data_IF_772205221892
#
_entry.id   IF_772205221892
#
_cell.length_a   1.000
_cell.length_b   1.000
_cell.length_c   1.000
_cell.angle_alpha   90.00
_cell.angle_beta   90.00
_cell.angle_gamma   90.00
#
_symmetry.space_group_name_H-M   'P 1'
#
loop_
_entity.id
_entity.type
_entity.pdbx_description
1 polymer ?
#
# COMPACT_ATOMS: atom_id res chain seq x y z
N UNK A 1 20.19 -35.69 -17.26
CA UNK A 1 18.80 -35.20 -16.39
C UNK A 1 19.50 -33.38 -15.81
N UNK A 2 18.68 -32.54 -16.55
CA UNK A 2 18.97 -31.80 -15.51
C UNK A 2 17.82 -30.66 -14.68
N UNK A 3 18.63 -30.77 -13.32
CA UNK A 3 18.31 -30.68 -12.02
C UNK A 3 18.06 -28.90 -12.35
N UNK A 4 17.15 -28.15 -12.21
CA UNK A 4 16.61 -26.77 -12.48
C UNK A 4 16.67 -26.47 -11.02
N UNK A 5 18.39 -26.19 -10.02
CA UNK A 5 17.84 -25.70 -8.61
C UNK A 5 17.91 -23.95 -8.82
N UNK A 6 18.24 -23.94 -9.86
CA UNK A 6 17.66 -21.83 -9.91
C UNK A 6 16.90 -21.24 -10.01
N UNK A 7 15.69 -22.49 -10.42
CA UNK A 7 14.56 -21.74 -10.40
C UNK A 7 13.30 -21.90 -9.67
N UNK A 8 13.68 -22.30 -8.19
CA UNK A 8 12.74 -22.43 -7.07
C UNK A 8 13.08 -21.61 -6.13
N UNK A 9 14.73 -20.87 -6.15
CA UNK A 9 15.22 -20.06 -5.59
C UNK A 9 14.58 -18.34 -6.25
N UNK A 10 14.13 -18.16 -7.19
CA UNK A 10 13.39 -17.04 -7.39
C UNK A 10 11.75 -17.05 -7.31
N UNK A 11 11.71 -17.80 -6.89
CA UNK A 11 9.91 -17.88 -6.59
C UNK A 11 9.72 -17.90 -4.88
N UNK A 12 10.33 -18.49 -4.26
CA UNK A 12 10.26 -17.86 -2.84
C UNK A 12 10.50 -16.36 -2.61
N UNK A 13 11.00 -15.53 -3.54
CA UNK A 13 10.98 -14.39 -3.40
C UNK A 13 10.01 -12.92 -3.73
N UNK A 14 9.17 -14.01 -4.40
CA UNK A 14 8.43 -13.29 -4.86
C UNK A 14 7.31 -13.54 -3.72
N UNK A 15 6.95 -14.49 -3.05
CA UNK A 15 5.60 -14.55 -1.69
C UNK A 15 6.21 -14.23 -0.33
N UNK A 16 5.74 -13.38 -0.44
CA UNK A 16 5.02 -13.21 1.49
C UNK A 16 3.72 -14.22 1.65
N UNK A 17 4.30 -14.08 2.96
CA UNK A 17 3.33 -14.50 4.13
C UNK A 17 2.78 -13.85 5.06
N UNK A 18 1.60 -13.50 5.47
CA UNK A 18 0.98 -12.65 6.48
C UNK A 18 0.64 -13.14 7.41
N UNK A 19 0.58 -13.37 8.18
CA UNK A 19 -0.48 -13.19 9.73
C UNK A 19 -1.21 -12.33 9.65
N UNK A 20 -2.38 -11.83 9.91
CA UNK A 20 -3.22 -10.63 10.30
C UNK A 20 -3.82 -11.35 11.57
N UNK A 21 -3.85 -10.03 12.09
CA UNK A 21 -5.04 -9.52 13.11
C UNK A 21 -5.83 -8.45 12.60
N UNK A 22 -7.13 -8.67 12.98
CA UNK A 22 -8.30 -8.28 12.37
C UNK A 22 -9.39 -7.86 13.31
N UNK A 23 -9.21 -6.87 13.65
CA UNK A 23 -10.12 -5.92 14.72
C UNK A 23 -11.21 -4.90 14.05
N UNK A 24 -12.60 -4.99 14.48
CA UNK A 24 -13.57 -4.12 14.33
C UNK A 24 -12.95 -2.49 13.71
N UNK A 25 -12.81 -2.33 14.87
CA UNK A 25 -11.74 -1.15 15.53
C UNK A 25 -10.62 -0.43 15.38
N UNK A 26 -9.68 -1.34 14.50
CA UNK A 26 -8.37 -0.65 14.44
C UNK A 26 -7.79 -1.21 13.32
N UNK A 27 -6.98 -0.19 13.09
CA UNK A 27 -6.14 -0.53 11.55
C UNK A 27 -6.31 -2.22 11.63
N UNK A 28 -5.86 -3.01 10.35
CA UNK A 28 -5.50 -4.01 10.24
C UNK A 28 -3.91 -4.43 10.81
N UNK A 29 -3.38 -5.16 11.92
CA UNK A 29 -2.29 -5.82 12.62
C UNK A 29 -1.44 -6.63 11.94
N UNK A 30 -0.28 -7.07 11.65
CA UNK A 30 -0.11 -8.17 11.15
C UNK A 30 1.85 -8.55 11.48
N UNK A 31 2.23 -9.24 10.76
CA UNK A 31 3.75 -9.76 10.63
C UNK A 31 3.78 -10.29 9.19
N UNK A 32 4.29 -9.48 8.34
CA UNK A 32 5.05 -9.98 7.40
C UNK A 32 6.23 -11.02 7.38
N UNK A 33 6.14 -12.02 6.90
CA UNK A 33 7.44 -13.08 7.09
C UNK A 33 7.76 -12.84 4.90
N UNK A 34 8.87 -12.72 4.95
CA UNK A 34 9.69 -12.90 3.40
C UNK A 34 10.17 -15.05 3.30
N UNK A 35 9.52 -15.32 2.18
CA UNK A 35 10.52 -16.63 2.30
C UNK A 35 10.43 -17.29 3.49
N UNK A 36 11.42 -18.66 3.32
CA UNK A 36 11.25 -20.06 4.59
C UNK A 36 11.85 -19.45 5.87
N UNK A 37 13.10 -18.38 5.58
CA UNK A 37 14.15 -18.11 6.32
C UNK A 37 14.07 -16.83 6.74
N UNK A 38 13.54 -15.60 6.04
CA UNK A 38 13.88 -14.19 5.91
C UNK A 38 12.47 -13.42 7.10
N UNK A 39 13.41 -12.24 7.00
CA UNK A 39 12.88 -10.70 7.29
C UNK A 39 11.65 -10.87 8.20
N UNK A 40 11.26 -10.77 9.53
CA UNK A 40 10.10 -10.64 9.98
C UNK A 40 9.90 -9.01 10.29
N UNK A 41 8.69 -8.74 9.31
CA UNK A 41 8.26 -7.03 9.84
C UNK A 41 6.98 -7.18 10.62
N UNK A 42 7.04 -6.44 11.02
CA UNK A 42 5.81 -5.82 12.00
C UNK A 42 4.60 -4.48 11.14
N UNK A 43 3.72 -4.81 10.51
CA UNK A 43 2.99 -3.76 10.12
C UNK A 43 1.73 -3.37 10.65
N UNK A 44 1.28 -2.01 10.82
CA UNK A 44 0.25 -1.86 11.47
C UNK A 44 -0.33 -1.17 9.65
N UNK A 45 -2.00 -1.84 9.47
CA UNK A 45 -2.50 -0.92 8.25
C UNK A 45 -1.95 -1.29 7.18
N UNK A 46 -2.35 -1.30 5.60
CA UNK A 46 -2.67 -1.84 4.47
C UNK A 46 -1.22 -1.13 3.58
N UNK A 47 -1.22 0.44 4.27
CA UNK A 47 -0.24 1.15 3.75
C UNK A 47 1.26 0.89 4.24
N UNK A 48 1.45 0.66 5.36
CA UNK A 48 2.80 -0.12 6.29
C UNK A 48 2.82 -1.36 5.50
N UNK A 49 1.93 -1.88 5.51
CA UNK A 49 1.96 -3.57 4.81
C UNK A 49 2.34 -3.28 2.99
N UNK A 50 2.29 -2.60 2.25
CA UNK A 50 2.25 -2.01 0.92
C UNK A 50 3.84 -1.69 1.00
N UNK A 51 4.11 -0.65 1.65
CA UNK A 51 5.77 -0.23 2.05
C UNK A 51 6.63 -1.24 2.30
N UNK A 52 6.35 -2.05 3.17
CA UNK A 52 7.25 -2.65 3.44
C UNK A 52 7.48 -4.33 2.46
N UNK A 53 7.17 -4.89 1.55
CA UNK A 53 6.78 -4.86 0.43
C UNK A 53 7.59 -4.49 -0.68
N UNK A 54 7.32 -3.09 -1.22
CA UNK A 54 7.74 -2.29 -1.79
C UNK A 54 9.48 -2.11 -1.20
N UNK A 55 9.76 -2.21 -0.20
CA UNK A 55 11.40 -2.46 0.43
C UNK A 55 11.97 -3.27 0.10
N UNK A 56 10.94 -4.52 0.16
CA UNK A 56 11.88 -5.93 -0.21
C UNK A 56 11.85 -5.77 -1.84
N UNK A 57 11.06 -5.71 -2.76
CA UNK A 57 11.16 -5.50 -4.12
C UNK A 57 11.86 -4.62 -4.51
N UNK A 58 12.64 -3.54 -3.82
CA UNK A 58 13.45 -2.36 -4.12
C UNK A 58 14.66 -3.23 -4.10
N UNK A 59 15.25 -3.93 -2.92
CA UNK A 59 16.34 -4.09 -2.38
C UNK A 59 16.39 -5.64 -3.15
N UNK A 60 15.44 -6.84 -3.41
CA UNK A 60 15.77 -7.58 -4.28
C UNK A 60 16.00 -7.70 -5.86
N UNK A 61 15.65 -5.98 -6.41
CA UNK A 61 15.05 -5.44 -7.76
C UNK A 61 14.65 -6.95 -8.09
N UNK A 62 13.52 -6.94 -7.86
CA UNK A 62 12.97 -8.76 -8.29
C UNK A 62 11.17 -8.48 -7.67
N UNK A 63 10.09 -8.25 -8.34
CA UNK A 63 9.73 -8.51 -9.65
C UNK A 63 10.29 -6.43 -9.94
N UNK A 64 10.99 -6.47 -11.30
CA UNK A 64 11.70 -5.11 -11.85
C UNK A 64 9.85 -4.80 -11.67
N UNK A 65 10.12 -2.93 -11.38
CA UNK A 65 9.05 -2.27 -11.43
C UNK A 65 9.21 -1.84 -13.34
N UNK A 66 8.28 -1.81 -13.87
CA UNK A 66 7.78 -1.78 -15.46
C UNK A 66 8.20 0.17 -15.60
N UNK A 67 7.81 0.68 -14.29
CA UNK A 67 7.84 1.97 -14.73
C UNK A 67 8.54 2.99 -13.19
N UNK A 68 9.52 3.97 -13.26
CA UNK A 68 10.57 5.04 -12.00
C UNK A 68 8.44 4.76 -11.27
N UNK A 69 9.38 5.19 -9.88
CA UNK A 69 8.96 5.54 -8.85
C UNK A 69 8.52 7.22 -9.10
N UNK A 70 7.07 8.02 -9.16
CA UNK A 70 6.95 9.43 -8.74
C UNK A 70 6.64 9.18 -7.27
N UNK A 71 7.89 10.85 -7.01
CA UNK A 71 7.76 11.10 -5.71
C UNK A 71 7.64 12.17 -5.68
N UNK A 72 7.16 12.98 -4.59
CA UNK A 72 6.33 14.41 -4.42
C UNK A 72 7.53 14.98 -3.81
N UNK A 73 8.81 14.29 -3.29
CA UNK A 73 10.46 14.74 -3.26
C UNK A 73 11.32 14.41 -3.93
N UNK A 74 12.21 15.33 -4.13
CA UNK A 74 13.42 15.27 -4.99
C UNK A 74 14.79 15.26 -4.50
N UNK A 75 14.50 15.21 -3.00
CA UNK A 75 15.87 15.58 -2.58
C UNK A 75 16.14 14.54 -2.22
N UNK A 76 17.19 13.24 -2.13
CA UNK A 76 17.99 12.26 -1.23
C UNK A 76 17.68 12.44 0.29
N UNK A 77 16.29 12.75 0.91
CA UNK A 77 16.47 11.78 2.06
C UNK A 77 17.09 10.92 2.40
N UNK A 78 17.94 11.22 3.61
CA UNK A 78 18.78 9.63 3.96
C UNK A 78 17.45 8.71 4.38
N UNK A 79 17.08 8.22 3.72
CA UNK A 79 16.33 6.89 4.64
C UNK A 79 16.81 6.31 5.51
N UNK A 80 17.25 7.30 6.70
CA UNK A 80 17.75 6.28 8.13
C UNK A 80 16.65 5.47 8.24
N UNK A 81 16.91 4.46 8.30
CA UNK A 81 16.48 3.10 8.29
C UNK A 81 15.61 3.70 10.48
N UNK A 82 14.47 4.01 10.40
CA UNK A 82 14.16 4.41 11.57
C UNK A 82 13.29 2.91 12.09
N UNK A 83 14.64 1.79 12.33
CA UNK A 83 14.28 0.57 12.80
C UNK A 83 13.72 1.15 14.22
N UNK A 84 12.81 0.66 14.50
CA UNK A 84 12.33 0.30 15.64
C UNK A 84 12.76 -0.81 16.23
N UNK A 85 14.03 -0.83 17.02
CA UNK A 85 14.10 -2.23 17.48
C UNK A 85 13.01 -2.85 18.44
N UNK A 86 12.02 -3.72 17.35
CA UNK A 86 11.13 -4.52 17.82
C UNK A 86 11.65 -5.89 18.68
N UNK A 87 11.41 -5.93 19.86
CA UNK A 87 11.02 -7.04 20.50
C UNK A 87 10.55 -8.13 19.52
N UNK A 88 11.54 -9.71 19.72
CA UNK A 88 10.95 -10.66 18.98
C UNK A 88 9.34 -11.01 19.03
N UNK A 89 8.31 -10.63 17.79
CA UNK A 89 7.31 -10.45 17.89
C UNK A 89 6.60 -11.55 18.72
N UNK A 90 5.70 -10.81 19.67
CA UNK A 90 4.62 -12.04 19.79
C UNK A 90 3.75 -12.63 19.20
N UNK A 91 3.75 -13.95 19.50
CA UNK A 91 2.68 -14.79 18.56
C UNK A 91 1.74 -14.07 18.54
N UNK A 92 0.98 -13.84 17.41
CA UNK A 92 -0.28 -13.50 17.13
C UNK A 92 -1.53 -14.21 17.54
N UNK A 93 -2.26 -14.16 18.35
CA UNK A 93 -2.95 -15.38 18.84
C UNK A 93 -4.67 -15.20 18.22
N UNK A 94 -4.31 -15.33 17.01
CA UNK A 94 -6.38 -15.59 16.18
C UNK A 94 -5.60 -15.62 14.67
N UNK A 95 -4.27 -15.52 14.21
CA UNK A 95 -3.83 -15.49 12.86
C UNK A 95 -4.17 -15.99 11.37
N UNK A 96 -5.20 -15.12 10.83
CA UNK A 96 -5.45 -15.18 9.06
C UNK A 96 -4.24 -15.02 8.46
N UNK A 97 -3.65 -16.45 7.67
CA UNK A 97 -2.28 -16.32 7.26
C UNK A 97 -3.05 -16.27 5.69
N UNK A 98 -2.45 -15.32 5.05
CA UNK A 98 -2.36 -15.49 3.75
C UNK A 98 -1.12 -15.32 3.00
N UNK A 99 -0.94 -15.99 2.24
CA UNK A 99 0.26 -16.35 1.22
C UNK A 99 0.16 -15.66 -0.06
N UNK A 100 0.87 -14.38 -0.40
CA UNK A 100 0.88 -13.46 -1.37
C UNK A 100 2.24 -13.39 -2.69
N UNK A 101 1.45 -14.06 -3.46
CA UNK A 101 2.24 -13.91 -4.71
C UNK A 101 2.49 -13.08 -5.64
N UNK A 102 3.48 -11.74 -5.85
CA UNK A 102 3.28 -10.75 -7.03
C UNK A 102 4.00 -11.33 -7.81
N UNK A 103 3.40 -11.15 -9.03
CA UNK A 103 4.09 -11.67 -10.49
C UNK A 103 4.54 -10.73 -11.23
N UNK A 104 4.07 -9.53 -11.13
CA UNK A 104 4.15 -8.54 -12.05
C UNK A 104 3.79 -7.34 -11.62
N UNK A 105 4.53 -6.05 -11.97
CA UNK A 105 4.78 -4.75 -11.56
C UNK A 105 4.25 -4.03 -12.50
N UNK A 106 3.37 -3.74 -13.40
CA UNK A 106 2.98 -3.10 -14.48
C UNK A 106 2.01 -1.92 -13.76
N UNK A 107 1.87 -0.61 -14.62
CA UNK A 107 1.08 0.36 -14.35
C UNK A 107 1.29 1.22 -12.87
N UNK A 108 2.25 1.00 -12.27
CA UNK A 108 2.56 1.13 -11.19
C UNK A 108 2.27 0.66 -9.72
N UNK A 109 1.51 -0.51 -9.87
CA UNK A 109 0.52 -1.29 -9.01
C UNK A 109 1.51 -2.63 -9.50
N UNK A 110 0.98 -3.79 -8.50
CA UNK A 110 0.75 -5.14 -8.45
C UNK A 110 -0.10 -5.89 -8.65
N UNK A 111 0.76 -7.09 -9.47
CA UNK A 111 -0.09 -8.35 -10.32
C UNK A 111 0.15 -9.53 -9.42
N UNK A 112 -0.95 -10.40 -9.04
CA UNK A 112 -0.20 -11.90 -8.52
C UNK A 112 -1.41 -12.44 -8.22
N UNK A 113 -1.43 -13.23 -7.00
CA UNK A 113 -2.49 -13.62 -6.57
C UNK A 113 -1.86 -14.05 -5.11
N UNK A 114 -3.47 -14.16 -4.22
CA UNK A 114 -3.10 -14.73 -2.89
C UNK A 114 -4.30 -15.80 -2.29
N UNK A 115 -3.96 -16.13 -1.85
CA UNK A 115 -4.35 -17.72 -0.90
C UNK A 115 -4.46 -17.79 0.79
N UNK A 116 -5.29 -17.88 0.90
CA UNK A 116 -5.52 -18.07 2.77
C UNK A 116 -5.26 -19.84 3.13
N UNK A 117 -4.21 -19.95 3.47
CA UNK A 117 -3.66 -21.41 3.93
C UNK A 117 -3.49 -22.31 2.19
N UNK A 118 -4.20 -22.87 2.75
CA UNK A 118 -4.41 -24.12 1.40
C UNK A 118 -5.74 -23.89 0.70
N UNK A 119 -6.33 -22.68 0.86
CA UNK A 119 -7.63 -22.06 0.25
C UNK A 119 -7.56 -21.96 -1.04
N UNK A 120 -8.85 -21.74 -1.62
CA UNK A 120 -8.55 -20.99 -3.25
C UNK A 120 -7.89 -19.86 -3.43
N UNK A 121 -7.52 -19.59 -4.54
CA UNK A 121 -6.05 -18.87 -5.39
C UNK A 121 -7.08 -17.64 -5.95
N UNK A 122 -6.87 -16.22 -5.18
CA UNK A 122 -7.51 -15.06 -5.45
C UNK A 122 -6.65 -14.28 -6.58
N UNK A 123 -6.77 -14.37 -7.59
CA UNK A 123 -6.09 -13.44 -8.85
C UNK A 123 -6.36 -11.98 -8.37
N UNK A 124 -5.36 -10.99 -8.49
CA UNK A 124 -5.53 -9.93 -8.55
C UNK A 124 -4.40 -8.97 -9.37
N UNK A 125 -5.01 -7.97 -10.20
CA UNK A 125 -4.62 -7.04 -10.70
C UNK A 125 -4.14 -5.72 -10.48
N UNK A 126 -4.18 -5.35 -9.21
CA UNK A 126 -3.75 -4.50 -9.10
C UNK A 126 -3.81 -4.83 -7.24
N UNK A 127 -2.97 -3.75 -6.35
CA UNK A 127 -3.13 -3.31 -5.07
C UNK A 127 -3.83 -2.78 -4.63
N UNK A 128 -4.87 -2.25 -4.87
CA UNK A 128 -6.23 -2.47 -4.52
C UNK A 128 -7.38 -3.40 -4.37
N UNK A 129 -7.34 -4.04 -5.76
CA UNK A 129 -8.35 -5.62 -5.32
C UNK A 129 -7.62 -6.37 -4.35
N UNK A 130 -6.48 -6.00 -4.26
CA UNK A 130 -5.79 -6.98 -3.17
C UNK A 130 -6.36 -6.63 -1.52
N UNK A 131 -5.98 -5.19 -1.44
CA UNK A 131 -6.61 -5.14 -0.27
C UNK A 131 -8.21 -5.11 -0.21
N UNK A 132 -9.02 -5.12 -1.36
CA UNK A 132 -10.21 -4.91 -1.25
C UNK A 132 -10.60 -6.90 -0.94
N UNK A 133 -10.04 -7.68 -1.44
CA UNK A 133 -10.20 -9.09 -1.21
C UNK A 133 -9.69 -9.32 0.57
N UNK A 134 -8.84 -9.01 0.89
CA UNK A 134 -8.08 -9.15 2.23
C UNK A 134 -9.27 -8.70 3.43
N UNK A 135 -9.54 -7.18 3.19
CA UNK A 135 -10.86 -6.64 3.61
C UNK A 135 -12.32 -7.58 3.88
N UNK A 136 -12.57 -7.70 2.41
CA UNK A 136 -13.75 -8.81 1.97
C UNK A 136 -13.91 -9.82 3.29
N UNK A 137 -12.64 -10.97 3.29
CA UNK A 137 -12.01 -12.27 3.55
C UNK A 137 -11.68 -11.66 5.42
N UNK A 138 -11.64 -10.66 5.80
CA UNK A 138 -11.24 -10.45 7.41
C UNK A 138 -12.26 -10.24 7.90
N UNK A 139 -13.14 -9.57 7.16
CA UNK A 139 -14.29 -8.54 7.78
C UNK A 139 -15.38 -9.08 7.41
N UNK A 140 -15.35 -10.81 7.55
CA UNK A 140 -16.53 -11.40 7.19
C UNK A 140 -17.40 -11.54 6.55
N UNK A 141 -18.10 -10.59 5.64
CA UNK A 141 -18.87 -10.28 4.77
C UNK A 141 -18.84 -11.48 3.71
N UNK A 142 -19.73 -12.02 4.05
CA UNK A 142 -20.40 -13.52 3.35
C UNK A 142 -21.24 -12.77 2.34
N UNK A 143 -20.67 -12.53 1.08
CA UNK A 143 -21.47 -12.39 0.07
C UNK A 143 -23.34 -11.77 0.56
N UNK A 144 -23.11 -10.91 1.42
CA UNK A 144 -24.89 -9.56 0.59
C UNK A 144 -24.18 -8.84 0.01
N UNK A 145 -25.10 -9.35 -1.21
CA UNK A 145 -25.20 -8.83 -2.13
C UNK A 145 -25.25 -6.69 -1.87
N UNK A 146 -24.28 -6.05 -2.46
CA UNK A 146 -23.84 -4.46 -2.90
C UNK A 146 -23.31 -3.78 -3.41
N UNK A 147 -21.89 -4.86 -3.86
CA UNK A 147 -21.02 -4.29 -4.72
C UNK A 147 -21.06 -4.32 -6.18
N UNK A 148 -22.47 -4.40 -6.58
CA UNK A 148 -23.30 -4.21 -8.00
C UNK A 148 -23.25 -2.61 -8.42
N UNK A 149 -23.17 -2.16 -7.04
CA UNK A 149 -23.68 -0.24 -7.64
C UNK A 149 -22.98 0.74 -6.85
N UNK A 150 -21.70 0.41 -6.07
CA UNK A 150 -20.59 1.17 -6.11
C UNK A 150 -19.97 1.70 -7.10
N UNK A 151 -20.37 2.84 -7.77
CA UNK A 151 -19.67 3.55 -8.02
C UNK A 151 -18.29 3.47 -7.87
N UNK A 152 -17.02 3.53 -9.43
CA UNK A 152 -15.63 3.87 -9.24
C UNK A 152 -15.23 4.29 -7.88
N UNK A 153 -15.34 5.91 -8.22
CA UNK A 153 -15.31 6.69 -6.96
C UNK A 153 -15.62 6.29 -5.68
N UNK A 154 -16.61 5.41 -5.08
CA UNK A 154 -17.52 5.51 -4.05
C UNK A 154 -16.18 4.46 -3.55
N UNK A 155 -15.73 3.59 -4.26
CA UNK A 155 -15.06 1.79 -4.21
C UNK A 155 -13.69 2.98 -3.94
N UNK A 156 -13.00 3.70 -4.37
CA UNK A 156 -11.53 4.34 -4.19
C UNK A 156 -11.85 4.83 -2.44
N UNK A 157 -12.96 5.20 -2.68
CA UNK A 157 -13.02 6.32 -1.43
C UNK A 157 -12.98 5.64 -0.02
N UNK A 158 -13.71 4.77 0.05
CA UNK A 158 -13.65 3.45 0.94
C UNK A 158 -12.33 2.91 0.88
N UNK A 159 -12.17 2.37 0.08
CA UNK A 159 -10.54 2.17 0.30
C UNK A 159 -9.00 2.62 0.74
N UNK A 160 -9.19 4.13 0.26
CA UNK A 160 -8.10 4.91 0.14
C UNK A 160 -8.21 5.57 2.21
N UNK A 161 -9.61 5.49 2.82
CA UNK A 161 -10.24 5.74 3.88
C UNK A 161 -9.23 4.70 4.64
N UNK A 162 -9.71 3.27 4.11
CA UNK A 162 -8.59 2.12 5.05
C UNK A 162 -7.32 2.24 4.95
N UNK A 163 -6.82 2.12 4.00
CA UNK A 163 -5.59 2.47 3.58
C UNK A 163 -4.61 3.52 4.27
N UNK A 164 -4.94 4.47 4.47
CA UNK A 164 -4.91 5.88 4.79
C UNK A 164 -4.66 6.52 6.47
N UNK A 165 -5.91 5.53 6.86
CA UNK A 165 -5.93 5.58 8.26
C UNK A 165 -6.16 6.61 9.01
N UNK A 166 -6.79 7.63 7.85
CA UNK A 166 -6.76 9.31 7.99
C UNK A 166 -7.94 9.53 8.72
N UNK A 167 -8.16 10.68 9.59
CA UNK A 167 -9.00 10.80 10.75
C UNK A 167 -9.56 11.98 9.77
N UNK A 168 -9.65 12.92 9.09
CA UNK A 168 -10.46 13.76 8.79
C UNK A 168 -10.58 13.66 7.01
N UNK A 169 -11.61 13.39 6.65
CA UNK A 169 -11.90 13.91 5.44
C UNK A 169 -12.92 14.48 5.15
N UNK A 170 -12.95 15.63 3.97
CA UNK A 170 -13.55 16.42 3.53
C UNK A 170 -14.18 16.65 2.20
N UNK A 171 -14.69 16.61 2.06
CA UNK A 171 -15.52 16.39 0.10
C UNK A 171 -16.25 18.03 -0.04
N UNK A 172 -14.87 18.87 -0.40
CA UNK A 172 -15.26 20.16 -1.01
C UNK A 172 -15.96 20.15 -2.24
N UNK A 173 -15.66 19.04 -3.61
CA UNK A 173 -15.85 19.00 -4.78
C UNK A 173 -16.20 17.46 -4.88
N UNK A 174 -17.84 17.50 -5.99
CA UNK A 174 -18.14 16.11 -6.50
C UNK A 174 -16.69 15.09 -6.40
N UNK A 175 -15.79 15.26 -7.62
CA UNK A 175 -14.87 15.03 -7.93
C UNK A 175 -13.17 15.06 -7.42
N UNK A 176 -13.37 15.98 -6.16
CA UNK A 176 -12.40 16.10 -5.61
C UNK A 176 -12.52 15.92 -4.00
N UNK A 177 -11.02 14.95 -3.68
CA UNK A 177 -11.15 14.15 -2.26
C UNK A 177 -10.38 14.69 -2.00
N UNK A 178 -10.59 15.53 -0.72
CA UNK A 178 -9.65 16.52 0.04
C UNK A 178 -9.61 15.36 1.78
N UNK A 179 -8.31 14.83 2.05
CA UNK A 179 -7.42 14.09 3.20
C UNK A 179 -6.89 15.41 3.84
N UNK A 180 -6.94 15.38 5.32
CA UNK A 180 -5.71 16.45 5.89
C UNK A 180 -5.45 15.31 6.81
N UNK A 181 -3.83 15.11 6.68
CA UNK A 181 -3.39 14.55 8.39
C UNK A 181 -2.71 15.55 9.21
N UNK A 182 -3.31 15.71 10.29
CA UNK A 182 -2.78 16.64 11.51
C UNK A 182 -1.90 15.00 12.15
N UNK A 183 -0.49 15.69 12.32
CA UNK A 183 0.85 15.14 12.93
C UNK A 183 1.43 16.40 13.98
N UNK A 184 1.55 15.65 15.08
CA UNK A 184 2.83 16.70 15.40
C UNK A 184 2.21 18.47 15.60
N UNK A 185 0.85 18.88 15.64
CA UNK A 185 0.45 19.97 15.41
C UNK A 185 1.05 20.53 13.79
N UNK A 186 1.56 19.97 12.78
CA UNK A 186 1.72 20.45 11.14
C UNK A 186 -0.04 19.39 10.62
N UNK A 187 -0.12 20.39 9.82
CA UNK A 187 -1.60 19.77 8.66
C UNK A 187 -0.89 19.61 7.45
N UNK A 188 -1.05 18.33 7.05
CA UNK A 188 -0.62 18.07 5.42
C UNK A 188 -2.44 17.92 4.51
N UNK A 189 -2.60 18.21 3.97
CA UNK A 189 -3.92 18.57 2.83
C UNK A 189 -3.42 18.11 1.65
N UNK A 190 -4.09 17.37 1.20
CA UNK A 190 -3.89 16.64 -0.22
C UNK A 190 -4.94 16.56 -0.71
N UNK A 191 -5.44 17.24 -1.64
CA UNK A 191 -6.60 17.16 -2.83
C UNK A 191 -6.17 16.40 -3.86
N UNK A 192 -6.87 15.35 -3.75
CA UNK A 192 -7.11 13.87 -5.03
C UNK A 192 -8.06 13.97 -6.21
N UNK A 193 -7.96 14.15 -7.40
CA UNK A 193 -8.52 14.35 -8.55
C UNK A 193 -9.11 12.99 -9.29
N UNK A 194 -9.31 11.93 -8.93
CA UNK A 194 -9.49 10.34 -10.46
C UNK A 194 -9.54 11.06 -11.34
N UNK A 195 -8.93 10.47 -12.33
CA UNK A 195 -9.60 10.88 -13.73
C UNK A 195 -10.02 9.64 -14.51
N UNK A 196 -9.28 8.58 -14.38
CA UNK A 196 -9.59 7.40 -15.04
C UNK A 196 -9.59 6.20 -13.91
N UNK A 197 -10.76 5.10 -14.41
CA UNK A 197 -10.58 4.17 -13.11
C UNK A 197 -10.42 2.51 -14.41
N UNK A 198 -8.73 2.53 -14.67
CA UNK A 198 -8.63 1.40 -15.54
C UNK A 198 -7.80 0.39 -14.87
N UNK A 199 -7.74 -1.22 -15.56
CA UNK A 199 -6.77 -1.95 -14.70
C UNK A 199 -7.39 -2.25 -13.34
N UNK A 200 -8.29 -2.20 -12.99
CA UNK A 200 -9.10 -2.11 -11.21
C UNK A 200 -7.92 -1.30 -10.58
N UNK A 201 -7.79 -0.27 -11.24
CA UNK A 201 -7.01 0.78 -9.91
C UNK A 201 -7.68 2.68 -10.43
N UNK A 202 -7.10 3.23 -10.17
CA UNK A 202 -7.62 4.68 -10.29
C UNK A 202 -6.09 5.49 -10.84
N UNK A 203 -6.68 5.78 -11.61
CA UNK A 203 -5.61 7.05 -12.25
C UNK A 203 -5.82 8.50 -12.40
N UNK A 204 -5.00 9.81 -11.91
CA UNK A 204 -5.25 11.05 -12.29
C UNK A 204 -4.45 11.87 -11.36
N UNK A 205 -5.15 12.99 -10.54
CA UNK A 205 -3.96 13.72 -9.95
C UNK A 205 -3.72 14.15 -8.30
N UNK A 206 -2.38 14.14 -7.76
CA UNK A 206 -2.69 14.97 -6.53
C UNK A 206 -2.12 15.89 -6.16
N UNK A 207 -2.50 16.78 -5.90
CA UNK A 207 -1.79 18.38 -5.63
C UNK A 207 -2.13 18.17 -3.82
N UNK A 208 -0.86 18.85 -3.42
CA UNK A 208 -0.51 19.02 -1.95
C UNK A 208 -0.45 20.37 -1.85
N UNK A 209 -0.87 21.01 -1.09
CA UNK A 209 -1.56 22.31 -0.58
C UNK A 209 -0.39 23.15 -0.12
N UNK A 210 0.06 22.46 0.74
CA UNK A 210 1.53 23.23 2.09
C UNK A 210 2.81 23.15 0.85
N UNK A 211 3.16 22.32 0.35
CA UNK A 211 4.43 22.93 -1.12
C UNK A 211 3.77 23.20 -2.46
N UNK A 212 2.58 23.62 -2.69
CA UNK A 212 1.72 24.04 -3.81
C UNK A 212 2.60 22.92 -5.23
N UNK A 213 2.65 21.48 -4.51
CA UNK A 213 2.93 20.76 -5.86
C UNK A 213 1.91 20.04 -6.70
N UNK A 214 1.83 19.35 -7.90
CA UNK A 214 0.90 19.11 -8.06
C UNK A 214 2.08 17.46 -8.79
N UNK A 215 1.36 16.25 -8.70
CA UNK A 215 1.58 15.06 -9.41
C UNK A 215 1.16 14.66 -10.13
N UNK A 216 0.99 14.01 -11.13
CA UNK A 216 0.13 12.55 -11.64
C UNK A 216 0.17 11.34 -11.11
N UNK A 217 -0.61 10.59 -10.49
CA UNK A 217 -0.82 9.35 -10.31
C UNK A 217 -0.93 8.68 -11.58
N UNK A 218 -0.34 7.10 -11.32
CA UNK A 218 -1.04 5.49 -12.59
C UNK A 218 -1.64 4.57 -12.09
N UNK A 219 -1.57 4.77 -10.76
CA UNK A 219 -2.59 3.87 -9.79
C UNK A 219 -2.36 4.12 -8.67
N UNK A 220 -3.76 3.42 -7.90
CA UNK A 220 -3.85 3.58 -6.15
C UNK A 220 -2.55 3.51 -5.14
N UNK A 221 -2.00 2.58 -5.51
CA UNK A 221 -0.40 2.06 -5.00
C UNK A 221 0.29 3.60 -4.97
N UNK A 222 0.05 4.08 -6.00
CA UNK A 222 1.44 5.21 -6.23
C UNK A 222 1.10 6.43 -5.49
N UNK A 223 -0.40 6.45 -5.69
CA UNK A 223 -0.98 8.00 -4.73
C UNK A 223 -0.87 7.29 -3.16
N UNK A 224 -1.26 6.17 -2.93
CA UNK A 224 -0.98 5.96 -1.45
C UNK A 224 0.59 5.82 -0.65
N UNK A 225 1.04 5.71 -1.76
CA UNK A 225 2.76 5.75 -1.97
C UNK A 225 3.37 7.00 -1.68
N UNK A 226 3.18 8.01 -2.79
CA UNK A 226 3.41 9.50 -2.44
C UNK A 226 2.78 10.28 -1.10
N UNK A 227 1.28 9.78 -0.76
CA UNK A 227 1.13 10.33 0.22
C UNK A 227 1.62 10.06 1.60
N UNK A 228 1.75 8.64 1.39
CA UNK A 228 2.58 8.37 2.78
C UNK A 228 3.68 8.48 3.08
N UNK A 229 5.18 8.66 1.98
CA UNK A 229 5.90 9.16 1.83
C UNK A 229 6.04 10.88 2.30
N UNK A 230 5.10 11.58 1.97
CA UNK A 230 4.62 12.64 2.35
C UNK A 230 4.77 13.01 3.81
N UNK A 231 3.99 12.64 4.48
CA UNK A 231 3.50 12.44 5.89
C UNK A 231 4.57 11.46 6.51
N UNK A 232 5.14 10.39 6.28
CA UNK A 232 6.29 10.85 7.41
C UNK A 232 7.92 11.27 6.65
N UNK A 233 8.21 11.54 5.40
CA UNK A 233 9.37 12.51 5.65
C UNK A 233 9.21 14.06 5.62
N UNK A 234 8.35 14.43 6.99
CA UNK A 234 7.88 15.92 7.48
C UNK A 234 9.48 16.81 7.60
N UNK A 235 10.79 15.96 8.13
CA UNK A 235 11.91 16.71 8.49
C UNK A 235 13.15 17.20 7.20
N UNK A 236 12.65 16.88 6.18
CA UNK A 236 13.29 17.12 4.93
C UNK A 236 12.76 18.62 4.42
N UNK A 237 12.19 19.47 4.51
CA UNK A 237 11.60 20.18 3.70
C UNK A 237 11.86 21.75 4.38
N UNK A 238 12.96 22.23 5.61
CA UNK A 238 13.24 22.93 5.89
C UNK A 238 14.32 24.22 5.17
N UNK A 239 14.55 23.49 4.03
CA UNK A 239 15.59 24.31 3.28
C UNK A 239 15.68 24.22 1.29
N UNK A 240 14.09 24.14 0.59
CA UNK A 240 13.86 24.30 -0.60
C UNK A 240 12.80 25.78 -0.81
N UNK A 241 13.27 26.21 0.22
CA UNK A 241 11.73 27.54 -0.34
C UNK A 241 12.67 28.44 -1.45
N UNK A 242 12.98 28.16 -2.81
CA UNK A 242 13.19 28.73 -4.14
C UNK A 242 13.10 29.89 -3.49
N UNK A 243 13.70 30.98 -3.42
CA UNK A 243 13.57 32.28 -3.75
C UNK A 243 12.91 33.18 -4.81
N UNK A 244 12.15 33.73 -4.97
CA UNK A 244 11.65 34.46 -6.38
C UNK A 244 11.53 35.94 -5.73
#
# INVERSE_FOLDING_TARGET
MAISYKSSLYDSERIFTIAVDWHEDRPVEGILYQGEGGTRARFTGYYELAWEMEQCFAQLQYPRPVMDRRELFSGKADIERAGIPGEAPAEVGSASRYTIRVTQRQNASWQGNVSKGDGALYVFSSFLQLVAYLERDLGGIADSKAAGEEGCQQYLERYLGIVMNCQEKMKILPDTLVYRFCREGRSQTFMIRPMFYEHDTCQGTLYWKEYRKQVNFRSFLELVGMMGSAVRNQGSWDGETEAV
#
